data_IF_274640899347
#
_entry.id   IF_274640899347
#
_cell.length_a   1.000
_cell.length_b   1.000
_cell.length_c   1.000
_cell.angle_alpha   90.00
_cell.angle_beta   90.00
_cell.angle_gamma   90.00
#
_symmetry.space_group_name_H-M   'P 1'
#
loop_
_entity.id
_entity.type
_entity.pdbx_description
1 polymer ?
#
# COMPACT_ATOMS: atom_id res chain seq x y z
N UNK A 1 -5.97 1.83 21.44
CA UNK A 1 -5.65 0.35 20.49
C UNK A 1 -6.82 0.10 19.47
N UNK A 2 -8.09 0.35 19.04
CA UNK A 2 -8.94 0.30 18.75
C UNK A 2 -8.99 1.36 17.04
N UNK A 3 -8.68 2.25 17.71
CA UNK A 3 -7.63 3.15 15.94
C UNK A 3 -6.72 2.39 15.43
N UNK A 4 -5.82 2.08 16.25
CA UNK A 4 -4.26 1.80 15.21
C UNK A 4 -4.58 0.38 14.59
N UNK A 5 -5.99 -0.71 15.32
CA UNK A 5 -6.29 -1.53 14.53
C UNK A 5 -7.12 -1.07 13.49
N UNK A 6 -7.61 -0.08 13.35
CA UNK A 6 -8.77 0.52 12.35
C UNK A 6 -7.63 1.35 11.11
N UNK A 7 -6.40 1.58 11.57
CA UNK A 7 -5.56 2.26 10.65
C UNK A 7 -5.03 1.40 9.80
N UNK A 8 -4.49 0.13 10.71
CA UNK A 8 -3.55 -0.74 9.41
C UNK A 8 -4.62 -1.77 8.75
N UNK A 9 -5.87 -1.56 9.44
CA UNK A 9 -7.27 -2.37 8.37
C UNK A 9 -7.12 -1.33 7.27
N UNK A 10 -7.49 -0.19 7.52
CA UNK A 10 -7.44 0.87 5.71
C UNK A 10 -5.89 0.62 5.13
N UNK A 11 -5.27 0.79 5.71
CA UNK A 11 -3.86 0.57 5.21
C UNK A 11 -3.59 -0.47 4.06
N UNK A 12 -4.13 -1.66 4.76
CA UNK A 12 -4.15 -3.10 3.99
C UNK A 12 -5.41 -3.22 2.76
N UNK A 13 -6.29 -2.49 3.27
CA UNK A 13 -7.33 -2.59 2.11
C UNK A 13 -7.15 -1.49 0.96
N UNK A 14 -5.86 -0.36 1.07
CA UNK A 14 -5.41 0.52 0.29
C UNK A 14 -4.43 -0.54 -0.20
N UNK A 15 -3.28 -1.30 0.46
CA UNK A 15 -2.42 -2.43 -0.76
C UNK A 15 -3.00 -3.17 -1.63
N UNK A 16 -4.15 -3.84 -1.25
CA UNK A 16 -5.13 -5.13 -2.36
C UNK A 16 -5.76 -3.77 -3.32
N UNK A 17 -6.15 -2.88 -2.94
CA UNK A 17 -6.36 -2.02 -4.40
C UNK A 17 -5.41 -1.64 -5.27
N UNK A 18 -4.30 -1.18 -4.72
CA UNK A 18 -2.96 -1.18 -5.34
C UNK A 18 -2.81 -1.91 -6.36
N UNK A 19 -2.27 -3.33 -5.64
CA UNK A 19 -2.05 -4.74 -6.14
C UNK A 19 -2.52 -4.73 -6.85
N UNK A 20 -4.32 -4.90 -6.93
CA UNK A 20 -5.30 -5.37 -8.32
C UNK A 20 -4.97 -4.30 -9.37
N UNK A 21 -4.97 -2.99 -9.25
CA UNK A 21 -4.74 -1.72 -10.22
C UNK A 21 -3.64 -2.12 -10.58
N UNK A 22 -2.31 -2.86 -10.18
CA UNK A 22 -0.73 -2.36 -10.77
C UNK A 22 -0.92 -4.21 -11.84
N UNK A 23 -1.84 -5.04 -11.29
CA UNK A 23 -1.69 -6.51 -12.13
C UNK A 23 -2.56 -6.02 -13.52
N UNK A 24 -3.83 -5.43 -13.24
CA UNK A 24 -4.49 -4.57 -14.54
C UNK A 24 -3.80 -4.40 -15.09
N UNK A 25 -2.17 -3.31 -14.85
CA UNK A 25 -2.16 -2.46 -16.06
C UNK A 25 -1.14 -3.37 -16.86
N UNK A 26 -0.63 -4.49 -15.89
CA UNK A 26 0.16 -5.89 -16.60
C UNK A 26 -0.32 -5.97 -17.48
N UNK A 27 -1.77 -6.31 -17.25
CA UNK A 27 -2.40 -7.34 -18.39
C UNK A 27 -3.30 -6.18 -19.70
N UNK A 28 -3.56 -4.76 -19.43
CA UNK A 28 -4.56 -4.02 -20.30
C UNK A 28 -3.49 -3.16 -21.24
N UNK A 29 -2.61 -2.67 -20.87
CA UNK A 29 -1.72 -1.92 -21.36
C UNK A 29 -0.47 -1.98 -21.74
N UNK A 30 0.21 -1.32 -23.14
CA UNK A 30 1.47 -1.71 -23.68
C UNK A 30 2.45 -1.93 -22.76
N UNK A 31 2.99 -2.91 -22.77
CA UNK A 31 4.11 -3.63 -21.76
C UNK A 31 4.88 -2.29 -21.34
N UNK A 32 5.71 -1.36 -22.25
CA UNK A 32 6.32 -0.05 -21.10
C UNK A 32 5.58 0.10 -20.35
N UNK A 33 4.08 0.72 -20.59
CA UNK A 33 3.44 1.60 -19.71
C UNK A 33 3.08 1.03 -18.22
N UNK A 34 2.59 -0.84 -18.88
CA UNK A 34 2.15 -1.66 -17.95
C UNK A 34 3.22 -1.51 -16.74
N UNK A 35 4.36 -1.99 -17.11
CA UNK A 35 5.88 -2.07 -16.27
C UNK A 35 5.44 -1.03 -15.77
N UNK A 36 5.64 0.51 -16.03
CA UNK A 36 6.12 1.43 -15.39
C UNK A 36 5.11 1.88 -14.00
N UNK A 37 3.85 1.83 -14.48
CA UNK A 37 2.47 1.76 -13.57
C UNK A 37 2.76 1.03 -12.14
N UNK A 38 2.97 -0.51 -12.83
CA UNK A 38 3.23 -1.69 -11.85
C UNK A 38 4.36 -1.91 -10.67
N UNK A 39 5.83 -1.15 -11.37
CA UNK A 39 6.96 -1.04 -10.63
C UNK A 39 6.59 0.69 -9.35
N UNK A 40 5.69 1.74 -10.27
CA UNK A 40 5.24 2.55 -9.50
C UNK A 40 4.14 2.10 -8.21
N UNK A 41 2.82 1.20 -8.86
CA UNK A 41 2.46 0.81 -7.97
C UNK A 41 2.93 -0.41 -6.49
N UNK A 42 4.24 -0.81 -7.08
CA UNK A 42 4.70 -1.89 -6.19
C UNK A 42 5.78 -0.77 -5.26
N UNK A 43 6.33 0.41 -5.47
CA UNK A 43 6.53 1.42 -4.86
C UNK A 43 5.78 2.05 -3.41
N UNK A 44 4.48 2.01 -4.30
CA UNK A 44 3.52 2.53 -3.16
C UNK A 44 3.07 1.73 -2.15
N UNK A 45 3.25 0.64 -2.85
CA UNK A 45 3.12 -0.27 -1.63
C UNK A 45 3.89 -0.41 -0.67
N UNK A 46 5.17 -0.24 -1.39
CA UNK A 46 6.67 -0.76 0.28
C UNK A 46 6.54 0.58 1.15
N UNK A 47 5.96 2.10 0.51
CA UNK A 47 5.91 2.92 1.39
C UNK A 47 5.10 2.77 2.06
N UNK A 48 3.96 2.38 1.81
CA UNK A 48 2.66 1.51 2.86
C UNK A 48 3.34 0.91 3.89
N UNK A 49 4.17 -0.11 3.39
CA UNK A 49 4.58 -0.90 4.44
C UNK A 49 5.43 0.14 5.57
N UNK A 50 6.66 0.76 4.71
CA UNK A 50 7.07 0.88 5.76
C UNK A 50 6.77 2.32 6.84
N UNK A 51 5.29 2.70 6.18
CA UNK A 51 4.42 3.70 7.22
C UNK A 51 4.03 3.15 8.31
N UNK A 52 3.25 1.54 7.71
CA UNK A 52 2.97 0.30 9.20
C UNK A 52 3.88 0.43 9.94
N UNK A 53 5.52 0.30 9.68
CA UNK A 53 6.93 0.20 10.82
C UNK A 53 6.55 1.43 11.49
N UNK A 54 6.90 2.19 10.78
CA UNK A 54 6.88 3.54 11.47
C UNK A 54 5.47 3.77 12.75
N UNK A 55 4.47 3.49 12.17
CA UNK A 55 3.14 3.21 12.96
C UNK A 55 3.36 2.79 14.21
N UNK A 56 3.58 1.52 13.69
CA UNK A 56 3.79 -0.10 15.07
C UNK A 56 4.81 0.61 16.39
N UNK A 57 5.99 1.55 16.13
CA UNK A 57 6.60 1.45 16.63
C UNK A 57 6.89 2.84 17.36
N UNK A 58 6.11 3.96 16.75
CA UNK A 58 5.99 5.22 16.90
C UNK A 58 4.48 5.70 17.62
N UNK A 59 3.52 5.16 16.75
CA UNK A 59 2.13 5.29 17.54
C UNK A 59 2.34 4.86 19.18
N UNK A 60 2.53 6.44 19.93
CA UNK A 60 1.99 6.35 21.08
C UNK A 60 0.62 6.60 21.36
N UNK A 61 -0.25 5.86 22.36
CA UNK A 61 -1.33 5.31 22.62
C UNK A 61 -1.68 6.77 23.58
N UNK A 62 -2.22 7.90 23.00
CA UNK A 62 -2.32 8.92 24.30
C UNK A 62 -3.28 8.60 25.02
N UNK A 63 -2.87 7.69 26.36
CA UNK A 63 -3.34 7.79 27.56
C UNK A 63 -2.65 8.64 28.24
#
# INVERSE_FOLDING_TARGET
MATKKQIFTAMWAIIVVIAIASIVCLIVLPKWKGIFLASGGGFLIVNIFISMFFIQNNYRDKK
#
